data_IF_762329983399
#
_entry.id   IF_762329983399
#
_cell.length_a   1.000
_cell.length_b   1.000
_cell.length_c   1.000
_cell.angle_alpha   90.00
_cell.angle_beta   90.00
_cell.angle_gamma   90.00
#
_symmetry.space_group_name_H-M   'P 1'
#
loop_
_entity.id
_entity.type
_entity.pdbx_description
1 polymer ?
#
# COMPACT_ATOMS: atom_id res chain seq x y z
N UNK A 1 -7.64 -5.74 1.56
CA UNK A 1 -9.12 -5.38 1.25
C UNK A 1 -9.33 -4.21 1.92
N UNK A 2 -9.35 -4.61 3.12
CA UNK A 2 -10.22 -3.09 4.18
C UNK A 2 -9.25 -1.73 4.07
N UNK A 3 -7.94 -2.03 3.56
CA UNK A 3 -6.80 -0.60 3.46
C UNK A 3 -7.81 0.23 2.72
N UNK A 4 -8.51 0.43 1.42
CA UNK A 4 -8.66 1.42 0.67
C UNK A 4 -9.61 2.52 1.04
N UNK A 5 -10.94 1.86 1.59
CA UNK A 5 -11.78 2.42 2.25
C UNK A 5 -11.28 3.17 3.88
N UNK A 6 -10.86 2.14 4.65
CA UNK A 6 -9.89 3.22 5.57
C UNK A 6 -8.89 4.26 5.23
N UNK A 7 -7.88 4.18 4.66
CA UNK A 7 -6.93 4.72 4.10
C UNK A 7 -7.58 6.03 3.53
N UNK A 8 -9.15 6.38 2.68
CA UNK A 8 -9.44 7.15 2.61
C UNK A 8 -10.01 8.38 3.81
N UNK A 9 -10.78 6.92 4.53
CA UNK A 9 -11.57 7.73 5.58
C UNK A 9 -10.43 8.56 6.43
N UNK A 10 -9.01 8.12 6.86
CA UNK A 10 -7.97 7.82 7.76
C UNK A 10 -7.41 9.21 7.30
N UNK A 11 -7.56 9.43 5.97
CA UNK A 11 -6.48 10.55 5.67
C UNK A 11 -7.62 11.67 5.68
N UNK A 12 -8.79 11.53 5.16
CA UNK A 12 -9.38 12.74 4.92
C UNK A 12 -10.17 13.33 6.90
N UNK A 13 -9.80 12.66 7.83
CA UNK A 13 -9.92 13.08 9.07
C UNK A 13 -8.37 13.13 9.90
N UNK A 14 -7.65 12.42 9.18
CA UNK A 14 -5.81 13.04 9.34
C UNK A 14 -4.88 12.99 8.36
N UNK A 15 -5.00 14.08 7.41
CA UNK A 15 -4.45 14.37 6.72
C UNK A 15 -2.83 14.36 6.31
N UNK A 16 -2.70 14.95 7.50
CA UNK A 16 -0.61 14.84 8.20
C UNK A 16 -0.65 13.23 8.58
N UNK A 17 -1.45 12.95 9.12
CA UNK A 17 -1.17 11.33 9.68
C UNK A 17 -1.07 10.04 8.05
N UNK A 18 -1.90 10.22 7.89
CA UNK A 18 -1.71 9.01 6.72
C UNK A 18 -1.89 9.84 5.17
N UNK A 19 -0.66 9.60 4.81
CA UNK A 19 -0.15 10.39 2.96
C UNK A 19 -0.58 9.31 2.17
N UNK A 20 -0.17 7.97 2.43
CA UNK A 20 -0.21 7.12 1.33
C UNK A 20 -0.63 5.51 2.15
N UNK A 21 -1.11 4.45 1.13
CA UNK A 21 -1.83 3.15 1.90
C UNK A 21 -1.13 2.51 0.98
N UNK A 22 -1.02 0.91 0.59
CA UNK A 22 -0.16 -0.19 -0.05
C UNK A 22 -1.56 -0.94 0.66
N UNK A 23 -1.57 -1.74 -1.08
CA UNK A 23 -2.72 -2.88 -1.15
C UNK A 23 -1.95 -3.89 -2.13
N UNK A 24 -2.13 -5.18 -1.35
CA UNK A 24 -1.52 -6.66 -2.08
C UNK A 24 -2.74 -7.26 -2.15
N UNK A 25 -2.86 -8.10 -3.09
CA UNK A 25 -4.30 -8.94 -3.88
C UNK A 25 -5.11 -8.86 -3.38
N UNK A 26 -5.59 -7.44 -3.54
CA UNK A 26 -7.00 -7.03 -3.15
C UNK A 26 -6.56 -5.27 -4.22
N UNK A 27 -7.54 -4.85 -5.11
CA UNK A 27 -7.47 -3.57 -5.98
C UNK A 27 -9.38 -3.23 -5.95
N UNK A 28 -9.76 -2.82 -7.24
CA UNK A 28 -11.19 -2.47 -7.35
C UNK A 28 -11.79 -3.18 -7.93
N UNK A 29 -12.66 -3.82 -7.15
CA UNK A 29 -13.78 -4.62 -8.19
C UNK A 29 -15.09 -3.80 -8.15
N UNK A 30 -15.73 -4.18 -9.47
CA UNK A 30 -16.80 -3.11 -9.99
C UNK A 30 -18.40 -4.07 -10.05
N UNK A 31 -19.48 -4.26 -9.28
CA UNK A 31 -20.07 -4.95 -9.71
C UNK A 31 -20.29 -5.62 -11.25
N UNK A 32 -20.11 -6.47 -11.30
CA UNK A 32 -20.23 -7.20 -12.99
C UNK A 32 -19.24 -6.97 -14.14
N UNK A 33 -17.79 -6.52 -13.42
CA UNK A 33 -16.24 -6.58 -14.02
C UNK A 33 -16.60 -7.87 -14.62
N UNK A 34 -16.78 -9.48 -14.31
CA UNK A 34 -16.26 -10.59 -14.42
C UNK A 34 -15.77 -11.00 -13.66
N UNK A 35 -15.00 -10.10 -12.56
CA UNK A 35 -13.91 -11.17 -11.71
C UNK A 35 -14.69 -11.68 -10.63
N UNK A 36 -14.37 -12.71 -10.36
CA UNK A 36 -14.96 -13.99 -9.35
C UNK A 36 -13.85 -13.94 -7.56
N UNK A 37 -14.60 -12.90 -6.88
CA UNK A 37 -13.95 -12.84 -5.65
C UNK A 37 -14.31 -14.41 -4.99
N UNK A 38 -13.69 -14.41 -3.94
CA UNK A 38 -14.49 -15.10 -3.05
C UNK A 38 -15.63 -14.79 -2.48
N UNK A 39 -16.74 -16.10 -2.10
CA UNK A 39 -17.86 -15.75 -1.31
C UNK A 39 -17.57 -14.76 -0.47
N UNK A 40 -19.02 -13.76 -0.31
CA UNK A 40 -19.30 -12.91 0.95
C UNK A 40 -19.38 -14.18 2.19
N UNK A 41 -18.93 -13.29 3.16
CA UNK A 41 -18.72 -13.62 4.51
C UNK A 41 -20.34 -13.87 5.10
N UNK A 42 -21.09 -12.82 4.68
CA UNK A 42 -22.16 -12.54 5.62
C UNK A 42 -23.86 -13.46 4.75
N UNK A 43 -23.48 -12.88 3.57
CA UNK A 43 -24.60 -13.83 2.75
C UNK A 43 -23.49 -14.70 1.43
N UNK A 44 -23.15 -16.04 1.94
CA UNK A 44 -22.22 -16.77 0.83
C UNK A 44 -22.82 -17.20 -0.50
N UNK A 45 -24.30 -16.40 -0.80
CA UNK A 45 -24.80 -16.67 -2.03
C UNK A 45 -24.49 -15.75 -3.19
N UNK A 46 -23.51 -14.70 -2.71
CA UNK A 46 -22.91 -14.06 -3.47
C UNK A 46 -21.40 -13.74 -3.32
N UNK A 47 -20.45 -13.34 -4.45
CA UNK A 47 -19.40 -13.02 -4.03
C UNK A 47 -19.02 -11.37 -3.59
N UNK A 48 -18.20 -11.33 -3.59
CA UNK A 48 -17.33 -10.00 -3.20
C UNK A 48 -17.72 -9.26 -4.06
N UNK A 49 -18.74 -8.10 -3.59
CA UNK A 49 -18.90 -6.91 -4.60
C UNK A 49 -20.10 -7.19 -5.36
N UNK A 50 -20.65 -8.72 -5.61
CA UNK A 50 -21.75 -9.00 -6.29
C UNK A 50 -23.47 -9.00 -5.43
N UNK A 51 -23.02 -8.49 -4.19
CA UNK A 51 -24.25 -8.42 -3.80
C UNK A 51 -25.54 -7.53 -4.22
N UNK A 52 -26.74 -7.67 -3.67
CA UNK A 52 -28.06 -6.64 -4.78
C UNK A 52 -27.37 -5.74 -4.60
N UNK A 53 -27.29 -4.63 -3.39
CA UNK A 53 -26.81 -3.37 -2.91
C UNK A 53 -25.53 -3.04 -3.32
N UNK A 54 -24.59 -4.13 -3.79
CA UNK A 54 -23.27 -4.26 -3.89
C UNK A 54 -23.09 -3.27 -5.27
N UNK A 55 -21.98 -2.15 -5.31
CA UNK A 55 -21.40 -1.87 -5.89
C UNK A 55 -20.18 -2.00 -6.37
N UNK A 56 -19.49 -1.83 -5.27
CA UNK A 56 -17.89 -1.95 -5.62
C UNK A 56 -17.58 -2.92 -4.12
N UNK A 57 -16.13 -3.56 -4.30
CA UNK A 57 -15.65 -4.24 -3.41
C UNK A 57 -13.69 -4.00 -3.48
N UNK A 58 -13.39 -3.68 -2.40
CA UNK A 58 -13.67 -3.24 -0.42
C UNK A 58 -14.69 -2.00 -0.72
N UNK A 59 -14.13 -0.79 -1.68
CA UNK A 59 -15.13 0.66 -1.70
C UNK A 59 -14.46 1.23 -3.27
N UNK A 60 -15.26 2.42 -2.93
CA UNK A 60 -15.26 3.22 -4.07
C UNK A 60 -14.08 3.93 -4.12
N UNK A 61 -13.26 4.24 -5.25
CA UNK A 61 -12.65 5.25 -5.82
C UNK A 61 -13.42 6.37 -5.77
N UNK A 62 -13.09 7.40 -4.34
CA UNK A 62 -13.66 8.83 -4.08
C UNK A 62 -12.37 9.64 -4.04
N UNK A 63 -12.44 11.08 -4.83
CA UNK A 63 -11.49 11.81 -4.42
C UNK A 63 -10.96 12.12 -3.19
N UNK A 64 -9.96 11.72 -2.32
CA UNK A 64 -9.09 12.18 -1.59
C UNK A 64 -7.93 12.89 -1.86
N UNK A 65 -7.84 14.39 -1.52
CA UNK A 65 -6.88 15.04 -2.05
C UNK A 65 -5.80 14.59 -1.39
N UNK A 66 -4.04 14.62 -1.99
CA UNK A 66 -3.47 13.97 -0.80
C UNK A 66 -2.74 12.59 -0.80
N UNK A 67 -4.13 11.51 -1.15
CA UNK A 67 -3.84 10.29 -0.23
C UNK A 67 -3.19 9.65 -1.78
N UNK A 68 -2.04 9.02 -1.76
CA UNK A 68 -1.07 8.23 -2.35
C UNK A 68 -1.60 6.56 -2.80
N UNK A 69 -1.89 6.14 -3.61
CA UNK A 69 -2.26 4.63 -3.49
C UNK A 69 -0.60 3.91 -3.62
N UNK A 70 -0.42 3.12 -3.21
CA UNK A 70 0.77 2.04 -3.59
C UNK A 70 0.09 0.69 -3.84
N UNK A 71 0.14 0.40 -5.08
CA UNK A 71 -0.48 -1.10 -5.58
C UNK A 71 0.42 -2.29 -5.66
N UNK A 72 0.70 -3.27 -5.03
CA UNK A 72 1.56 -4.02 -5.16
C UNK A 72 0.43 -5.46 -6.08
N UNK A 73 0.77 -6.50 -6.94
CA UNK A 73 0.44 -7.91 -6.92
C UNK A 73 1.55 -8.86 -7.44
N UNK A 74 0.61 -10.38 -7.60
CA UNK A 74 1.43 -11.32 -8.58
C UNK A 74 0.49 -11.53 -9.86
N UNK A 75 1.21 -11.14 -10.88
CA UNK A 75 0.84 -11.49 -12.32
C UNK A 75 -0.18 -13.08 -12.13
N UNK A 76 0.35 -14.15 -11.56
CA UNK A 76 -0.74 -15.20 -11.12
C UNK A 76 -1.95 -15.48 -10.13
N UNK A 77 -1.92 -14.17 -9.74
CA UNK A 77 -2.90 -13.57 -8.71
C UNK A 77 -4.52 -13.73 -8.97
N UNK A 78 -4.48 -14.02 -10.64
CA UNK A 78 -5.35 -14.21 -11.37
C UNK A 78 -6.75 -13.16 -11.00
N UNK A 79 -8.19 -12.92 -10.56
CA UNK A 79 -8.94 -12.15 -10.54
C UNK A 79 -8.46 -10.97 -9.14
N UNK A 80 -7.78 -11.02 -8.51
CA UNK A 80 -7.11 -10.70 -7.48
C UNK A 80 -5.94 -9.30 -8.29
N UNK A 81 -5.43 -9.84 -8.98
CA UNK A 81 -4.41 -8.98 -10.07
C UNK A 81 -5.16 -8.41 -11.13
N UNK A 82 -6.09 -8.95 -11.61
CA UNK A 82 -7.12 -7.59 -12.61
C UNK A 82 -7.52 -7.04 -11.61
N UNK A 83 -7.88 -7.04 -10.35
CA UNK A 83 -8.21 -5.71 -10.03
C UNK A 83 -7.67 -4.71 -8.98
N UNK A 84 -6.19 -5.28 -8.91
CA UNK A 84 -5.44 -4.35 -9.08
C UNK A 84 -4.98 -3.67 -9.76
N UNK A 85 -5.57 -4.50 -11.40
CA UNK A 85 -5.19 -3.33 -12.46
C UNK A 85 -5.93 -2.37 -12.84
N UNK A 86 -7.01 -2.84 -12.52
CA UNK A 86 -8.35 -1.44 -12.68
C UNK A 86 -8.05 -0.13 -11.17
N UNK A 87 -7.53 -0.51 -10.19
CA UNK A 87 -7.56 0.49 -9.32
C UNK A 87 -6.32 1.64 -9.71
N UNK A 88 -5.30 1.02 -10.21
CA UNK A 88 -4.31 2.32 -10.92
C UNK A 88 -4.82 3.41 -11.57
N UNK A 89 -5.56 2.99 -12.27
CA UNK A 89 -6.20 3.92 -13.42
C UNK A 89 -7.11 5.13 -12.71
N UNK A 90 -8.08 3.86 -12.02
CA UNK A 90 -9.55 4.51 -11.13
C UNK A 90 -8.95 5.34 -10.29
N UNK A 91 -8.04 5.40 -9.61
CA UNK A 91 -7.04 6.32 -8.66
C UNK A 91 -6.46 7.96 -9.50
N UNK A 92 -6.10 7.37 -10.83
CA UNK A 92 -5.38 8.30 -11.17
C UNK A 92 -6.31 9.12 -12.07
N UNK A 93 -7.96 8.42 -12.41
CA UNK A 93 -8.47 9.37 -13.30
C UNK A 93 -9.62 10.32 -11.89
N UNK A 94 -9.22 10.32 -11.20
CA UNK A 94 -9.84 10.60 -9.69
C UNK A 94 -8.88 12.22 -9.23
N UNK A 95 -7.83 11.64 -9.89
CA UNK A 95 -6.50 13.08 -9.50
C UNK A 95 -5.96 12.84 -8.71
N UNK A 96 -5.53 11.71 -8.05
CA UNK A 96 -4.97 11.12 -6.83
C UNK A 96 -3.38 10.05 -7.45
N UNK A 97 -2.71 10.51 -6.56
CA UNK A 97 -0.87 9.92 -7.03
C UNK A 97 -1.22 8.16 -6.51
N UNK A 98 -0.47 7.47 -7.71
CA UNK A 98 -0.44 6.31 -7.50
C UNK A 98 1.13 5.78 -8.26
N UNK A 99 1.47 4.46 -7.52
CA UNK A 99 2.43 3.50 -8.04
C UNK A 99 1.99 2.61 -7.79
N UNK A 100 2.49 1.11 -8.56
CA UNK A 100 2.04 0.42 -8.62
C UNK A 100 3.59 -0.80 -9.53
N UNK A 101 3.55 -1.64 -8.81
CA UNK A 101 4.81 -2.85 -8.77
C UNK A 101 3.98 -4.21 -8.89
N UNK A 102 4.19 -5.13 -9.83
CA UNK A 102 3.53 -6.08 -10.11
C UNK A 102 4.73 -7.21 -10.68
N UNK A 103 4.62 -8.52 -9.87
CA UNK A 103 5.82 -9.71 -10.05
C UNK A 103 4.86 -10.61 -10.29
N UNK A 104 6.07 -11.83 -10.89
CA UNK A 104 5.48 -13.24 -11.15
C UNK A 104 5.20 -13.76 -9.76
N UNK A 105 4.63 -14.49 -9.06
CA UNK A 105 4.20 -15.19 -8.34
C UNK A 105 2.55 -15.37 -8.07
N UNK A 106 2.60 -16.19 -7.41
CA UNK A 106 0.84 -16.87 -6.65
C UNK A 106 0.25 -15.50 -5.74
N UNK A 107 -0.45 -15.67 -5.14
CA UNK A 107 -1.51 -14.88 -3.99
C UNK A 107 -0.62 -14.41 -2.77
N UNK A 108 -0.91 -13.67 -2.30
CA UNK A 108 0.31 -13.18 -1.19
C UNK A 108 1.45 -13.33 -1.28
N UNK A 109 2.23 -13.28 -2.81
CA UNK A 109 3.56 -13.72 -2.25
C UNK A 109 4.68 -12.55 -2.80
N UNK A 110 4.75 -11.22 -1.88
CA UNK A 110 5.10 -10.17 -1.61
C UNK A 110 6.71 -10.25 -2.48
N UNK A 111 6.62 -9.84 -3.13
CA UNK A 111 7.98 -9.86 -3.96
C UNK A 111 9.01 -8.58 -3.24
N UNK A 112 8.81 -7.65 -2.60
CA UNK A 112 9.51 -6.48 -2.28
C UNK A 112 9.24 -6.31 -1.04
N UNK A 113 9.13 -6.07 -0.20
CA UNK A 113 8.59 -4.92 0.93
C UNK A 113 9.34 -3.54 0.96
N UNK A 114 11.08 -3.67 0.66
CA UNK A 114 11.47 -2.38 0.46
C UNK A 114 10.95 -1.63 -0.63
N UNK A 115 10.70 -1.97 -1.97
CA UNK A 115 9.37 -1.44 -2.61
C UNK A 115 8.37 -0.70 -2.41
N UNK A 116 7.42 -1.30 -1.27
CA UNK A 116 6.39 -0.97 -0.68
C UNK A 116 6.60 0.27 0.60
N UNK A 117 7.59 -0.15 1.61
CA UNK A 117 7.98 1.13 2.04
C UNK A 117 8.78 2.32 1.32
N UNK A 118 9.30 2.02 0.11
CA UNK A 118 9.83 3.16 -0.74
C UNK A 118 8.04 4.04 -0.90
N UNK A 119 7.19 3.20 -1.37
CA UNK A 119 6.26 3.69 -1.93
C UNK A 119 5.81 4.30 -0.97
N UNK A 120 5.38 4.05 -0.07
CA UNK A 120 4.76 4.13 1.42
C UNK A 120 5.52 5.97 1.78
N UNK A 121 6.55 6.00 1.64
CA UNK A 121 6.83 7.32 1.99
C UNK A 121 6.47 8.25 0.71
N UNK A 122 5.88 9.20 1.89
CA UNK A 122 5.90 10.63 0.86
C UNK A 122 6.98 11.68 0.87
N UNK A 123 8.12 11.13 0.86
CA UNK A 123 9.24 11.77 0.48
C UNK A 123 9.97 13.05 1.78
N UNK A 124 8.75 13.09 2.87
CA UNK A 124 9.18 13.67 4.07
C UNK A 124 10.44 13.25 5.07
N UNK A 125 10.71 11.62 4.20
CA UNK A 125 11.43 10.66 5.29
C UNK A 125 10.74 10.53 6.81
N UNK A 126 9.52 10.56 7.32
CA UNK A 126 8.86 10.04 8.26
C UNK A 126 8.89 8.58 8.70
N UNK A 127 8.92 7.79 7.24
CA UNK A 127 8.75 6.24 7.22
C UNK A 127 10.34 5.74 7.17
N UNK A 128 11.32 6.44 6.27
CA UNK A 128 11.98 5.87 5.70
C UNK A 128 13.83 6.46 6.31
N UNK A 129 13.28 7.64 6.45
CA UNK A 129 14.78 8.73 7.01
C UNK A 129 15.01 8.04 8.51
N UNK A 130 14.29 7.59 8.97
CA UNK A 130 14.39 7.17 10.68
C UNK A 130 15.36 6.01 10.47
N UNK A 131 15.31 5.27 9.71
CA UNK A 131 16.20 4.00 9.30
C UNK A 131 17.54 4.31 9.41
N UNK A 132 17.60 5.85 8.30
CA UNK A 132 18.80 5.98 7.85
C UNK A 132 19.59 6.92 8.75
N UNK A 133 18.79 7.51 9.54
CA UNK A 133 19.84 8.41 10.81
C UNK A 133 19.99 6.81 11.90
N UNK A 134 19.10 5.93 12.42
CA UNK A 134 19.78 5.00 12.84
C UNK A 134 20.66 4.12 12.78
N UNK A 135 21.23 4.24 11.34
CA UNK A 135 22.72 3.59 10.46
C UNK A 135 23.78 4.29 11.24
N UNK A 136 23.55 5.96 11.35
CA UNK A 136 25.02 6.51 11.56
C UNK A 136 25.05 6.66 12.82
N UNK A 137 23.81 6.45 13.97
CA UNK A 137 23.96 6.50 15.50
C UNK A 137 25.14 5.39 15.95
N UNK A 138 25.56 4.58 14.86
CA UNK A 138 26.08 3.22 15.65
C UNK A 138 27.63 3.03 14.79
N UNK A 139 28.38 4.27 14.67
CA UNK A 139 29.51 4.85 14.73
C UNK A 139 30.25 6.01 14.95
N UNK A 140 29.91 5.77 16.53
CA UNK A 140 30.49 6.98 16.63
C UNK A 140 31.23 6.79 18.33
N UNK A 141 30.77 5.25 19.16
CA UNK A 141 31.77 4.64 20.48
C UNK A 141 32.57 3.88 20.10
N UNK A 142 33.39 3.45 19.36
CA UNK A 142 34.60 3.46 18.94
C UNK A 142 36.21 3.96 18.60
N UNK A 143 35.72 5.70 18.46
CA UNK A 143 36.82 6.12 17.97
C UNK A 143 37.22 7.51 19.52
N UNK A 144 37.05 6.60 20.67
CA UNK A 144 37.50 7.83 21.85
C UNK A 144 38.49 7.13 22.70
N UNK A 145 39.15 5.60 22.47
CA UNK A 145 39.76 5.41 22.98
C UNK A 145 41.42 5.26 22.63
N UNK A 146 42.56 6.51 21.87
CA UNK A 146 43.61 5.98 21.26
C UNK A 146 43.78 6.71 20.81
N UNK A 147 43.95 8.44 21.43
CA UNK A 147 44.96 9.38 22.17
C UNK A 147 45.44 10.37 23.23
N UNK A 148 45.60 9.44 24.77
CA UNK A 148 46.14 9.81 25.54
C UNK A 148 47.02 8.80 26.06
N UNK A 149 47.99 8.35 25.47
CA UNK A 149 48.72 7.72 25.79
C UNK A 149 50.87 8.39 24.66
N UNK A 150 50.68 9.74 24.97
CA UNK A 150 52.04 9.91 23.99
C UNK A 150 52.02 11.72 25.09
N UNK A 151 52.12 11.78 26.25
CA UNK A 151 52.83 13.00 27.04
C UNK A 151 53.09 12.70 28.60
N UNK A 152 53.86 12.29 28.90
CA UNK A 152 54.33 12.47 30.40
C UNK A 152 55.43 11.25 30.94
#
# INVERSE_FOLDING_TARGET
AVTIWLAQCYHEKYPAAVSAFGTQSTGLKVKGDGLHFPPDNYDPRFSWGECPNCKYFPAPVTKTSGLKACIVDQTGDNDFYQSSLALGPAWEAAGMRQESSFSAGGHCQTASFTWIANCLDDGTGRLLGALTSNSLGMRSHLDRADLDMQTS
#
